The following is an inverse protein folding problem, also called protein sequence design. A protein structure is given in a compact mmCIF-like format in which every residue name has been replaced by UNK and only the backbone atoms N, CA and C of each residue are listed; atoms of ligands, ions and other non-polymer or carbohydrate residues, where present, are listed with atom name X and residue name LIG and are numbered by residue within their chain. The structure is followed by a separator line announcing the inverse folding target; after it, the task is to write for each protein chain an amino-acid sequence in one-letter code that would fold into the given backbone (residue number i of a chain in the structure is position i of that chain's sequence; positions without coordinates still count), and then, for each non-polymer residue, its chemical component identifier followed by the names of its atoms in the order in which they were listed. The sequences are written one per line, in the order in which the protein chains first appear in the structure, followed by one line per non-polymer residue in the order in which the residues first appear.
data_IF_550746727077
#
_entry.id   IF_550746727077
#
_cell.length_a   1.000
_cell.length_b   1.000
_cell.length_c   1.000
_cell.angle_alpha   90.00
_cell.angle_beta   90.00
_cell.angle_gamma   90.00
#
_symmetry.space_group_name_H-M   'P 1'
#
loop_
_entity.id
_entity.type
_entity.pdbx_description
1 polymer ?
#
# COMPACT_ATOMS: atom_id res chain seq x y z
N UNK A 1 -18.58 -9.44 11.89
CA UNK A 1 -18.30 -7.78 11.70
C UNK A 1 -17.08 -7.18 12.29
N UNK A 2 -16.53 -7.70 13.15
CA UNK A 2 -15.30 -6.55 13.62
C UNK A 2 -13.74 -6.52 13.11
N UNK A 3 -13.35 -7.41 12.34
CA UNK A 3 -12.39 -8.11 11.46
C UNK A 3 -12.00 -7.01 9.92
N UNK A 4 -12.66 -6.33 9.91
CA UNK A 4 -12.74 -5.42 8.39
C UNK A 4 -12.22 -3.96 9.04
N UNK A 5 -12.52 -3.42 9.62
CA UNK A 5 -12.62 -2.18 10.20
C UNK A 5 -11.10 -1.95 10.92
N UNK A 6 -10.74 -3.00 11.72
CA UNK A 6 -9.15 -2.85 12.36
C UNK A 6 -8.30 -2.82 11.05
N UNK A 7 -8.52 -3.61 10.08
CA UNK A 7 -7.44 -4.00 9.10
C UNK A 7 -7.45 -2.42 8.10
N UNK A 8 -8.18 -1.63 7.60
CA UNK A 8 -8.15 -0.52 7.45
C UNK A 8 -7.26 0.84 8.31
N UNK A 9 -7.43 0.55 9.22
CA UNK A 9 -6.54 1.94 10.19
C UNK A 9 -4.92 1.35 9.99
N UNK A 10 -4.38 -0.01 9.81
CA UNK A 10 -2.79 0.23 10.13
C UNK A 10 -2.38 0.50 9.14
N UNK A 11 -2.54 0.88 7.97
CA UNK A 11 -1.86 1.62 6.83
C UNK A 11 -1.44 3.31 7.24
N UNK A 12 -2.92 3.78 8.11
CA UNK A 12 -2.59 4.96 8.22
C UNK A 12 -2.01 5.37 9.84
N UNK A 13 -1.25 4.35 10.32
CA UNK A 13 -0.48 4.60 12.02
C UNK A 13 0.31 5.39 11.73
N UNK A 14 1.44 4.56 10.60
CA UNK A 14 2.59 5.59 10.45
C UNK A 14 2.84 6.57 10.12
N UNK A 15 1.91 7.03 9.28
CA UNK A 15 1.67 8.49 9.21
C UNK A 15 1.33 9.60 10.03
N UNK A 16 0.53 8.83 10.42
CA UNK A 16 -0.50 9.65 11.56
C UNK A 16 0.82 10.19 13.06
N UNK A 17 1.19 8.70 13.31
CA UNK A 17 1.87 9.11 14.24
C UNK A 17 2.91 9.96 14.25
N UNK A 18 3.62 9.82 12.78
CA UNK A 18 4.70 10.67 12.52
C UNK A 18 4.22 11.96 12.20
N UNK A 19 2.85 12.42 11.84
CA UNK A 19 2.46 13.78 11.56
C UNK A 19 2.38 14.48 13.33
N UNK A 20 1.86 13.86 13.82
CA UNK A 20 1.52 14.03 15.15
C UNK A 20 2.92 13.82 16.34
N UNK A 21 3.75 13.29 16.25
CA UNK A 21 5.02 13.02 16.43
C UNK A 21 5.70 14.65 16.24
N UNK A 22 5.77 15.25 15.08
CA UNK A 22 6.40 16.09 14.08
C UNK A 22 5.42 17.51 14.76
N UNK A 23 4.22 17.56 15.17
CA UNK A 23 3.78 18.44 15.47
C UNK A 23 3.59 18.86 16.60
N UNK A 24 3.48 18.11 17.72
CA UNK A 24 4.08 17.75 19.27
C UNK A 24 5.67 18.61 19.38
N UNK A 25 6.72 17.84 18.12
CA UNK A 25 7.98 18.25 18.53
C UNK A 25 8.31 19.96 18.03
N UNK A 26 7.27 20.19 17.45
CA UNK A 26 7.38 21.95 16.67
C UNK A 26 7.96 22.84 17.68
N UNK A 27 7.31 23.29 18.53
CA UNK A 27 7.40 24.09 19.64
C UNK A 27 8.85 23.92 20.50
N UNK A 28 9.36 22.56 20.25
CA UNK A 28 10.87 22.66 20.88
C UNK A 28 12.08 22.55 19.48
N UNK A 29 11.47 22.99 18.39
CA UNK A 29 12.59 23.31 17.62
C UNK A 29 13.49 24.43 17.91
N UNK A 30 12.68 25.58 18.29
CA UNK A 30 13.35 27.07 18.51
C UNK A 30 14.20 26.60 19.65
N UNK A 31 14.37 25.66 20.77
CA UNK A 31 15.46 25.62 21.84
C UNK A 31 16.64 24.82 21.29
N UNK A 32 16.49 24.64 19.94
CA UNK A 32 18.00 23.72 19.73
C UNK A 32 18.95 24.40 19.23
N UNK A 33 20.31 23.94 19.51
CA UNK A 33 21.57 24.63 19.29
C UNK A 33 21.64 25.33 17.88
N UNK A 34 22.52 26.59 17.45
CA UNK A 34 22.22 27.11 15.76
C UNK A 34 22.28 26.07 15.24
N UNK A 35 24.04 25.06 15.46
CA UNK A 35 24.52 24.46 14.21
C UNK A 35 23.35 23.15 13.84
N UNK A 36 22.33 22.72 14.49
CA UNK A 36 21.39 21.89 14.52
C UNK A 36 20.18 22.80 13.76
N UNK A 37 19.80 23.70 14.34
CA UNK A 37 18.89 24.46 13.18
C UNK A 37 19.78 24.87 11.19
N UNK A 38 21.13 25.01 11.50
CA UNK A 38 21.17 25.23 10.15
C UNK A 38 21.03 23.67 8.85
N UNK A 39 21.30 22.49 9.89
CA UNK A 39 21.20 21.24 9.83
C UNK A 39 19.72 20.84 9.21
N UNK A 40 18.75 21.62 9.93
CA UNK A 40 17.73 21.43 9.73
C UNK A 40 16.82 22.07 8.26
N UNK A 41 17.68 22.81 7.95
CA UNK A 41 16.84 22.96 6.46
C UNK A 41 17.55 22.83 5.16
N UNK A 42 18.26 21.46 5.89
CA UNK A 42 19.26 20.80 4.54
C UNK A 42 18.35 19.43 4.45
N UNK A 43 17.57 19.14 5.80
CA UNK A 43 17.52 17.94 5.65
C UNK A 43 15.94 17.59 4.67
N UNK A 44 15.29 18.44 4.53
CA UNK A 44 14.44 18.53 3.24
C UNK A 44 15.01 17.74 1.86
N UNK A 45 15.73 18.33 1.74
CA UNK A 45 16.63 17.95 0.14
C UNK A 45 17.37 16.44 0.31
N UNK A 46 17.68 16.66 1.68
CA UNK A 46 18.45 15.11 2.00
C UNK A 46 17.38 13.40 2.03
N UNK A 47 16.22 13.88 2.42
CA UNK A 47 15.23 12.99 2.48
C UNK A 47 14.37 12.92 1.27
N UNK A 48 14.14 13.76 0.42
CA UNK A 48 13.74 13.62 -0.76
C UNK A 48 14.88 13.43 -1.67
N UNK A 49 16.00 13.12 -1.55
CA UNK A 49 17.51 12.54 -2.23
C UNK A 49 16.91 11.17 -2.40
N UNK A 50 17.02 10.83 -0.80
CA UNK A 50 17.36 9.33 -0.59
C UNK A 50 15.89 8.43 -1.09
N UNK A 51 14.37 9.45 -1.05
CA UNK A 51 13.28 9.24 -1.31
C UNK A 51 13.06 8.75 -2.90
N UNK A 52 13.90 9.59 -3.59
CA UNK A 52 13.86 9.29 -4.90
C UNK A 52 14.74 8.13 -5.37
N UNK A 53 16.09 7.96 -4.85
CA UNK A 53 16.51 7.21 -4.69
C UNK A 53 15.92 5.30 -4.21
N UNK A 54 15.42 5.31 -3.22
CA UNK A 54 14.83 4.60 -3.10
C UNK A 54 13.42 4.03 -4.14
N UNK A 55 12.82 5.08 -4.65
CA UNK A 55 11.82 4.96 -5.53
C UNK A 55 12.58 4.50 -6.82
N UNK A 56 13.60 5.09 -7.56
CA UNK A 56 14.15 4.47 -8.32
C UNK A 56 14.53 3.04 -8.16
N UNK A 57 15.00 2.86 -7.41
CA UNK A 57 15.68 1.54 -7.38
C UNK A 57 14.25 0.04 -7.17
N UNK A 58 12.99 0.75 -6.69
CA UNK A 58 12.11 -0.01 -6.70
C UNK A 58 11.15 0.12 -7.84
N UNK A 59 11.36 0.43 -8.92
CA UNK A 59 10.52 1.28 -10.03
C UNK A 59 9.23 1.88 -9.67
N UNK A 60 8.93 2.23 -8.44
CA UNK A 60 7.70 3.49 -7.91
C UNK A 60 7.74 4.96 -8.19
N UNK A 61 7.07 4.71 -9.93
CA UNK A 61 7.26 5.58 -10.17
C UNK A 61 5.91 7.14 -10.01
N UNK A 62 5.25 7.01 -9.78
CA UNK A 62 4.60 7.35 -8.75
C UNK A 62 4.88 8.31 -7.60
N UNK A 63 5.39 7.55 -6.81
CA UNK A 63 6.10 8.32 -5.43
C UNK A 63 7.21 9.45 -6.34
N UNK A 64 8.18 8.89 -7.10
CA UNK A 64 9.66 9.69 -7.89
C UNK A 64 9.00 11.23 -8.23
N UNK A 65 7.71 11.34 -8.40
CA UNK A 65 7.09 11.95 -9.26
C UNK A 65 6.30 12.96 -7.88
N UNK A 66 6.35 12.60 -6.72
CA UNK A 66 5.57 13.40 -5.88
C UNK A 66 6.98 13.45 -4.83
N UNK A 67 7.87 13.28 -4.78
CA UNK A 67 9.09 13.62 -4.47
C UNK A 67 10.18 14.57 -5.43
N UNK A 68 10.10 14.69 -6.77
CA UNK A 68 10.28 15.73 -7.36
C UNK A 68 9.42 16.98 -7.32
N UNK A 69 7.89 16.87 -6.95
CA UNK A 69 6.99 17.87 -6.73
C UNK A 69 7.86 18.48 -5.07
N UNK A 70 7.91 17.71 -3.95
CA UNK A 70 8.04 18.21 -2.92
C UNK A 70 9.67 18.94 -2.88
N UNK A 71 10.63 18.18 -3.71
CA UNK A 71 11.81 18.78 -3.94
C UNK A 71 12.07 20.34 -4.61
N UNK A 72 11.07 20.51 -5.84
CA UNK A 72 10.75 21.54 -6.44
C UNK A 72 9.92 22.50 -5.55
N UNK A 73 8.95 22.20 -4.53
CA UNK A 73 8.17 23.40 -3.66
C UNK A 73 8.96 23.27 -2.49
N UNK A 74 9.52 22.99 -2.09
CA UNK A 74 10.94 22.71 -0.98
C UNK A 74 11.95 24.05 -1.23
N UNK A 75 12.42 23.86 -2.11
CA UNK A 75 13.22 24.80 -3.80
C UNK A 75 12.80 26.36 -3.57
N UNK A 76 11.06 26.62 -3.79
CA UNK A 76 10.73 27.45 -4.35
C UNK A 76 10.49 28.33 -2.37
N UNK A 77 9.89 27.14 -1.49
CA UNK A 77 9.71 28.12 -0.32
C UNK A 77 11.20 28.23 0.47
N UNK A 78 12.60 27.75 -0.02
CA UNK A 78 13.64 28.21 0.72
C UNK A 78 14.25 29.51 0.04
N UNK A 79 13.93 29.43 -1.27
CA UNK A 79 14.73 30.51 -2.54
C UNK A 79 13.38 31.64 -2.63
N UNK A 80 12.66 31.65 -2.44
CA UNK A 80 11.39 33.07 -2.89
C UNK A 80 10.25 33.33 -1.80
N UNK A 81 10.13 31.89 -0.74
CA UNK A 81 9.02 32.25 0.21
C UNK A 81 9.64 32.06 1.61
N UNK A 82 11.05 32.64 2.09
CA UNK A 82 11.30 32.43 3.71
C UNK A 82 10.47 33.20 4.66
N UNK A 83 9.23 32.88 5.08
CA UNK A 83 8.47 33.78 5.89
C UNK A 83 7.36 33.70 5.33
N UNK A 84 6.49 34.87 5.11
CA UNK A 84 5.43 35.37 4.74
C UNK A 84 5.56 35.81 3.42
N UNK A 85 4.72 35.50 2.72
CA UNK A 85 5.06 35.91 0.95
C UNK A 85 5.47 37.30 0.98
N UNK A 86 6.40 38.23 0.51
CA UNK A 86 6.21 39.53 0.45
C UNK A 86 6.91 40.06 -1.07
N UNK A 87 6.05 40.53 -1.63
CA UNK A 87 5.83 41.26 -3.32
C UNK A 87 5.02 40.11 -3.98
N UNK A 88 4.92 40.72 -5.04
CA UNK A 88 3.86 39.98 -6.37
C UNK A 88 4.49 38.73 -6.80
N UNK A 89 5.64 38.43 -7.45
CA UNK A 89 6.09 37.11 -7.76
C UNK A 89 5.82 36.02 -6.57
N UNK A 90 6.59 36.53 -5.44
CA UNK A 90 6.32 35.60 -4.24
C UNK A 90 5.17 35.29 -4.03
N UNK A 91 3.89 36.28 -3.85
CA UNK A 91 2.72 35.57 -3.55
C UNK A 91 1.79 34.97 -4.58
N UNK A 92 2.28 34.91 -6.04
CA UNK A 92 2.13 34.15 -7.17
C UNK A 92 2.66 32.81 -6.63
N UNK A 93 3.76 32.54 -6.89
CA UNK A 93 4.69 31.43 -6.65
C UNK A 93 3.59 30.51 -5.60
N UNK A 94 3.71 31.57 -3.81
CA UNK A 94 2.99 30.54 -3.04
C UNK A 94 1.65 30.35 -3.18
N UNK A 95 0.75 30.86 -4.20
CA UNK A 95 -0.47 30.67 -4.71
C UNK A 95 -0.48 29.08 -5.50
N UNK A 96 0.43 29.58 -6.44
CA UNK A 96 0.70 28.60 -7.41
C UNK A 96 0.93 27.19 -6.87
N UNK A 97 2.34 27.13 -6.04
CA UNK A 97 2.50 26.10 -4.85
C UNK A 97 1.44 25.20 -4.01
N UNK A 98 0.56 26.18 -3.51
CA UNK A 98 -0.24 25.66 -2.60
C UNK A 98 -1.83 25.10 -3.52
N UNK A 99 -1.78 25.35 -4.60
CA UNK A 99 -2.95 25.12 -5.89
C UNK A 99 -2.91 23.86 -6.20
N UNK A 100 -1.39 23.48 -6.81
CA UNK A 100 -0.60 22.66 -7.35
C UNK A 100 -0.67 21.91 -6.90
N UNK A 101 0.52 21.56 -6.19
CA UNK A 101 0.99 20.64 -5.30
C UNK A 101 -0.19 19.32 -4.85
N UNK A 102 -1.02 20.07 -3.87
CA UNK A 102 -2.22 18.99 -3.93
C UNK A 102 -3.02 18.28 -4.35
N UNK A 103 -3.13 19.30 -5.69
CA UNK A 103 -3.75 18.34 -7.14
C UNK A 103 -2.90 17.12 -8.05
N UNK A 104 -1.60 17.59 -7.74
CA UNK A 104 -1.01 16.69 -8.65
C UNK A 104 -0.12 15.66 -7.80
N UNK A 105 -0.47 15.85 -6.38
CA UNK A 105 -0.38 14.27 -5.49
C UNK A 105 -1.49 13.59 -5.40
N UNK A 106 -2.68 14.07 -5.63
CA UNK A 106 -4.07 13.96 -6.11
C UNK A 106 -3.98 12.68 -7.29
N UNK A 107 -3.61 13.84 -8.30
CA UNK A 107 -3.50 13.26 -9.31
C UNK A 107 -2.35 11.80 -9.76
N UNK A 108 -1.26 11.88 -9.07
CA UNK A 108 -0.51 10.76 -9.09
C UNK A 108 -0.83 9.33 -8.40
N UNK A 109 -1.51 10.06 -7.22
CA UNK A 109 -2.39 8.90 -6.17
C UNK A 109 -3.44 8.53 -7.44
N UNK A 110 -3.84 8.71 -8.17
CA UNK A 110 -5.15 8.00 -8.82
C UNK A 110 -4.19 7.37 -10.34
N UNK A 111 -2.83 7.57 -10.14
CA UNK A 111 -2.51 7.01 -12.04
C UNK A 111 -2.25 5.30 -11.29
N UNK A 112 -2.42 4.75 -12.53
CA UNK A 112 -1.34 3.40 -12.56
C UNK A 112 0.31 3.44 -12.23
N UNK A 113 1.02 2.77 -11.64
CA UNK A 113 2.18 2.57 -11.33
C UNK A 113 2.38 2.01 -12.97
N UNK A 114 3.68 2.89 -13.27
CA UNK A 114 4.46 2.57 -14.04
C UNK A 114 5.98 3.13 -14.04
N UNK A 115 6.92 2.37 -14.95
CA UNK A 115 7.93 2.70 -14.64
C UNK A 115 8.48 4.28 -15.08
N UNK A 116 9.74 4.94 -14.27
CA UNK A 116 10.10 6.00 -14.85
C UNK A 116 10.57 6.66 -16.40
N UNK A 117 11.58 5.27 -16.88
CA UNK A 117 11.70 5.24 -18.21
C UNK A 117 10.93 5.01 -19.43
N UNK A 118 9.63 4.61 -18.72
CA UNK A 118 8.03 4.63 -19.69
C UNK A 118 7.65 5.84 -20.52
N UNK A 119 7.12 5.60 -22.11
CA UNK A 119 6.75 7.07 -22.92
C UNK A 119 5.76 7.86 -21.68
N UNK A 120 4.67 6.98 -20.83
CA UNK A 120 4.09 7.48 -19.45
C UNK A 120 4.95 8.27 -18.91
N UNK A 121 5.84 7.87 -18.11
CA UNK A 121 6.95 8.50 -17.06
C UNK A 121 7.25 9.64 -18.07
N UNK A 122 7.91 9.66 -19.07
CA UNK A 122 8.34 11.23 -19.56
C UNK A 122 7.00 12.21 -20.06
N UNK A 123 6.13 11.57 -20.60
CA UNK A 123 4.62 12.49 -20.66
C UNK A 123 4.50 13.32 -18.85
N UNK A 124 4.58 12.67 -18.01
CA UNK A 124 4.47 13.20 -16.73
C UNK A 124 5.37 13.94 -16.40
N UNK A 125 6.47 13.58 -16.66
CA UNK A 125 7.99 14.83 -16.39
C UNK A 125 7.43 16.06 -17.16
N UNK A 126 7.59 15.86 -18.50
CA UNK A 126 6.68 17.05 -19.58
C UNK A 126 5.62 17.74 -19.41
N UNK A 127 4.76 17.35 -18.35
CA UNK A 127 3.52 18.14 -17.83
C UNK A 127 4.11 18.60 -16.64
N UNK A 128 5.03 18.08 -15.47
CA UNK A 128 5.43 19.06 -14.31
C UNK A 128 6.36 19.89 -15.13
N UNK A 129 7.01 19.90 -15.81
CA UNK A 129 8.23 20.98 -16.28
C UNK A 129 6.97 22.34 -17.44
N UNK A 130 6.49 21.14 -17.90
CA UNK A 130 5.17 22.77 -18.79
C UNK A 130 4.36 23.27 -17.24
N UNK A 131 4.13 22.78 -16.09
CA UNK A 131 3.61 23.41 -14.96
C UNK A 131 4.67 24.37 -14.12
N UNK A 132 5.85 24.37 -13.82
CA UNK A 132 6.95 24.81 -13.57
C UNK A 132 7.52 26.08 -14.75
N UNK A 133 7.25 25.67 -15.90
CA UNK A 133 7.27 27.07 -17.08
C UNK A 133 6.40 27.84 -16.50
N UNK A 134 5.07 27.35 -16.64
CA UNK A 134 3.31 28.03 -17.06
C UNK A 134 3.60 28.77 -15.39
N UNK A 135 4.30 28.45 -14.18
CA UNK A 135 4.24 29.14 -12.95
C UNK A 135 5.57 30.60 -12.57
N UNK A 136 5.96 30.05 -13.83
CA UNK A 136 7.20 30.66 -14.15
C UNK A 136 6.98 31.91 -15.05
N UNK A 137 6.12 31.90 -15.68
CA UNK A 137 5.59 33.13 -17.08
C UNK A 137 4.71 33.42 -16.05
N UNK A 138 3.80 32.84 -15.18
CA UNK A 138 2.40 33.70 -14.64
C UNK A 138 3.32 34.59 -13.45
N UNK A 139 5.05 34.64 -13.28
CA UNK A 139 5.49 35.42 -11.83
C UNK A 139 5.84 36.69 -12.62
N UNK A 140 5.89 36.79 -13.89
CA UNK A 140 6.02 38.30 -14.96
C UNK A 140 5.24 39.18 -14.64
N UNK A 141 5.78 40.45 -14.70
CA UNK A 141 4.86 41.65 -14.43
C UNK A 141 4.29 41.60 -16.20
N UNK A 142 3.02 41.77 -15.97
CA UNK A 142 2.12 41.65 -16.92
C UNK A 142 1.12 40.86 -16.79
N UNK A 143 0.40 39.90 -16.21
CA UNK A 143 -0.39 38.83 -16.19
C UNK A 143 -1.33 39.16 -14.65
N UNK A 144 -1.87 40.04 -15.01
CA UNK A 144 -2.67 40.00 -13.52
C UNK A 144 -4.04 39.64 -13.76
N UNK A 145 -4.52 39.02 -14.97
CA UNK A 145 -5.53 38.23 -14.53
C UNK A 145 -5.58 36.94 -13.74
N UNK A 146 -3.99 36.56 -14.21
CA UNK A 146 -3.85 35.00 -13.56
C UNK A 146 -3.53 35.42 -11.86
N UNK A 147 -3.12 36.34 -11.63
CA UNK A 147 -2.80 36.72 -10.14
C UNK A 147 -3.83 37.02 -9.70
N UNK A 148 -5.07 37.24 -10.37
CA UNK A 148 -6.40 37.82 -9.71
C UNK A 148 -7.12 36.34 -9.01
N UNK A 149 -7.19 35.78 -10.48
CA UNK A 149 -7.49 34.23 -10.56
C UNK A 149 -6.95 33.62 -9.09
N UNK A 150 -5.52 33.32 -8.87
CA UNK A 150 -4.94 32.67 -7.66
C UNK A 150 -5.15 33.30 -6.53
N UNK A 151 -5.52 34.74 -6.45
CA UNK A 151 -5.55 35.21 -4.93
C UNK A 151 -7.05 35.89 -4.98
N UNK A 152 -8.06 34.92 -5.21
CA UNK A 152 -9.54 35.78 -5.69
C UNK A 152 -9.93 34.98 -3.98
N UNK A 153 -10.38 36.16 -3.66
CA UNK A 153 -11.13 35.71 -2.44
C UNK A 153 -12.75 35.64 -2.65
N UNK A 154 -13.32 34.60 -2.24
CA UNK A 154 -14.67 34.02 -2.07
C UNK A 154 -15.84 34.89 -0.77
N UNK A 155 -15.36 34.65 0.33
CA UNK A 155 -15.05 35.17 1.30
C UNK A 155 -14.82 36.77 1.49
N UNK A 156 -15.28 37.28 2.60
CA UNK A 156 -15.26 38.71 3.18
C UNK A 156 -14.34 38.34 4.48
N UNK A 157 -13.03 37.90 4.48
CA UNK A 157 -12.30 37.98 5.77
C UNK A 157 -10.98 36.14 5.15
N UNK A 158 -9.94 36.36 5.48
CA UNK A 158 -8.65 35.24 5.48
C UNK A 158 -10.18 33.34 6.32
N UNK A 159 -10.35 33.06 5.65
CA UNK A 159 -11.04 31.72 5.98
C UNK A 159 -10.14 30.48 5.34
N UNK A 160 -9.67 29.41 6.47
CA UNK A 160 -10.08 29.81 7.61
C UNK A 160 -9.26 30.95 8.43
N UNK A 161 -9.92 31.51 9.73
CA UNK A 161 -9.52 33.01 10.35
C UNK A 161 -8.26 32.66 10.70
N UNK A 162 -7.20 33.70 10.43
CA UNK A 162 -5.45 33.84 10.29
C UNK A 162 -4.63 32.65 9.83
N UNK A 163 -5.44 31.95 8.54
CA UNK A 163 -4.78 31.51 7.72
C UNK A 163 -4.08 32.01 6.91
N UNK A 164 -2.52 31.73 6.26
CA UNK A 164 -2.06 32.70 5.21
C UNK A 164 -2.11 32.22 4.14
N UNK A 165 -3.15 31.02 4.28
CA UNK A 165 -3.12 29.91 2.09
C UNK A 165 -4.54 30.80 1.37
N UNK A 166 -4.30 30.78 0.51
CA UNK A 166 -5.38 31.47 -0.34
C UNK A 166 -6.49 30.39 -0.54
N UNK A 167 -7.80 31.31 -0.45
CA UNK A 167 -9.26 31.02 -0.72
C UNK A 167 -9.09 29.85 -1.90
N UNK A 168 -8.60 30.07 -3.48
CA UNK A 168 -8.79 28.97 -3.71
C UNK A 168 -8.07 27.74 -3.63
N UNK A 169 -6.71 27.48 -2.55
CA UNK A 169 -5.84 26.34 -2.31
C UNK A 169 -6.77 25.29 -1.43
N UNK A 170 -7.19 25.94 -0.67
CA UNK A 170 -8.37 25.39 0.28
C UNK A 170 -9.02 24.13 -0.02
N UNK A 171 -10.34 24.36 -1.17
CA UNK A 171 -11.08 23.16 -1.90
C UNK A 171 -9.74 22.50 -2.66
N UNK A 172 -8.73 22.69 -3.29
CA UNK A 172 -8.25 22.34 -3.62
C UNK A 172 -7.48 20.96 -3.37
N UNK A 173 -7.21 21.27 -1.83
CA UNK A 173 -6.47 20.79 -0.50
C UNK A 173 -7.49 19.91 0.10
N UNK A 174 -8.36 20.24 0.29
CA UNK A 174 -9.46 19.70 0.61
C UNK A 174 -10.66 18.23 -0.15
N UNK A 175 -10.67 19.12 -1.79
CA UNK A 175 -10.63 17.70 -2.52
C UNK A 175 -9.27 16.49 -2.96
N UNK A 176 -8.39 16.91 -3.27
CA UNK A 176 -7.17 16.46 -3.14
C UNK A 176 -7.04 15.28 -1.97
N UNK A 177 -7.41 15.87 -0.78
CA UNK A 177 -7.46 14.79 0.43
C UNK A 177 -8.45 13.71 0.67
N UNK A 178 -9.79 14.23 -0.42
CA UNK A 178 -10.70 13.10 0.11
C UNK A 178 -10.50 12.26 -0.86
N UNK A 179 -10.17 12.57 -2.28
CA UNK A 179 -9.62 11.64 -3.26
C UNK A 179 -8.45 11.02 -3.23
N UNK A 180 -7.35 11.69 -2.26
CA UNK A 180 -6.22 10.26 -1.56
C UNK A 180 -7.04 9.61 -0.74
N UNK A 181 -7.66 9.98 0.53
CA UNK A 181 -8.33 9.67 1.22
C UNK A 181 -9.03 7.98 0.92
N UNK A 182 -10.33 8.37 0.25
CA UNK A 182 -11.04 7.39 -0.51
C UNK A 182 -10.28 6.29 -1.23
N UNK A 183 -8.74 6.42 -1.86
CA UNK A 183 -8.04 5.85 -2.21
C UNK A 183 -7.72 5.17 -1.54
N UNK A 184 -6.65 5.39 -0.92
CA UNK A 184 -5.92 4.88 0.41
C UNK A 184 -7.10 3.64 0.82
N UNK A 185 -8.21 4.46 1.29
CA UNK A 185 -8.96 3.74 2.21
C UNK A 185 -9.85 2.32 1.22
N UNK A 186 -9.73 2.34 -0.31
CA UNK A 186 -10.78 1.47 -0.98
C UNK A 186 -9.00 0.46 -1.36
N UNK A 187 -7.60 0.64 -1.71
CA UNK A 187 -6.77 -0.19 -2.70
C UNK A 187 -6.28 -0.49 -1.02
N UNK A 188 -6.01 0.22 0.02
CA UNK A 188 -5.38 -0.31 1.00
C UNK A 188 -3.63 -0.56 1.32
N UNK A 189 -3.32 0.13 0.01
CA UNK A 189 -1.84 0.18 -0.18
C UNK A 189 -0.87 0.85 0.91
N UNK A 190 0.00 0.88 1.52
CA UNK A 190 0.88 1.60 2.04
C UNK A 190 1.39 3.02 1.00
N UNK A 191 1.64 2.89 -0.30
CA UNK A 191 1.95 4.11 -0.63
C UNK A 191 0.98 5.03 -0.67
N UNK A 192 -0.54 4.62 -1.35
CA UNK A 192 -1.40 5.60 -0.94
C UNK A 192 -2.17 6.34 0.23
N UNK A 193 -1.47 5.52 1.50
CA UNK A 193 -1.69 5.95 2.91
C UNK A 193 -0.47 7.03 3.06
N UNK A 194 0.75 6.97 2.21
CA UNK A 194 1.98 7.68 2.31
C UNK A 194 1.68 9.10 1.41
N UNK A 195 1.07 8.79 0.74
CA UNK A 195 0.27 10.14 0.22
C UNK A 195 -0.36 11.10 0.49
N UNK A 196 -1.50 10.75 1.41
CA UNK A 196 -2.49 10.91 2.76
C UNK A 196 -1.41 12.00 3.83
N UNK A 197 -0.28 11.30 4.01
CA UNK A 197 0.16 11.75 4.94
C UNK A 197 1.26 12.97 4.55
N UNK A 198 1.92 12.66 3.46
CA UNK A 198 2.75 13.90 2.76
C UNK A 198 1.50 14.84 2.36
N UNK A 199 0.10 14.82 1.92
CA UNK A 199 -0.63 15.73 1.62
C UNK A 199 -0.24 16.49 3.09
N UNK A 200 -1.18 15.86 3.70
CA UNK A 200 -1.42 16.49 5.33
C UNK A 200 -0.11 17.56 6.02
N UNK A 201 1.03 16.77 6.05
CA UNK A 201 2.81 17.04 6.41
C UNK A 201 2.57 18.93 5.62
N UNK A 202 2.25 18.90 3.82
CA UNK A 202 2.51 20.18 2.91
C UNK A 202 1.63 20.98 3.81
N UNK A 203 0.32 20.70 3.78
CA UNK A 203 -0.74 21.63 3.72
C UNK A 203 -0.32 22.75 5.69
N UNK A 204 0.08 21.59 6.31
CA UNK A 204 0.61 22.22 7.25
C UNK A 204 1.57 22.89 7.02
N UNK A 205 2.48 22.32 6.39
CA UNK A 205 4.05 23.24 6.01
C UNK A 205 3.68 24.66 5.45
N UNK A 206 2.78 24.43 4.49
CA UNK A 206 2.12 25.76 4.08
C UNK A 206 1.22 26.77 4.92
N UNK A 207 0.48 26.28 5.99
CA UNK A 207 -0.10 27.30 6.57
C UNK A 207 0.37 28.17 8.09
N UNK A 208 1.70 27.48 8.45
CA UNK A 208 2.56 27.47 9.34
C UNK A 208 3.91 28.46 9.00
N UNK A 209 3.68 28.92 7.66
CA UNK A 209 4.95 29.44 6.51
C UNK A 209 5.76 30.75 7.50
N UNK A 210 4.57 31.35 8.47
CA UNK A 210 4.84 33.05 9.29
C UNK A 210 6.42 32.04 9.90
N UNK A 211 6.38 30.83 10.59
CA UNK A 211 7.54 30.21 11.25
C UNK A 211 8.58 29.46 10.39
N UNK A 212 9.58 30.52 10.87
CA UNK A 212 10.99 29.82 10.16
C UNK A 212 11.30 28.24 9.95
N UNK A 213 10.81 27.37 11.44
CA UNK A 213 11.56 26.03 11.11
C UNK A 213 10.36 25.00 10.57
N UNK A 214 8.71 25.44 10.55
CA UNK A 214 7.54 24.93 10.29
C UNK A 214 7.63 24.23 8.71
N UNK A 215 8.19 25.36 7.83
CA UNK A 215 8.48 24.23 6.57
C UNK A 215 9.74 23.61 6.20
N UNK A 216 10.89 23.28 6.68
CA UNK A 216 11.68 22.76 6.31
C UNK A 216 11.28 21.26 7.40
N UNK A 217 10.97 21.34 8.89
CA UNK A 217 10.18 20.09 9.52
C UNK A 217 9.39 19.62 9.03
N UNK A 218 7.95 20.06 8.17
CA UNK A 218 7.18 19.21 7.61
C UNK A 218 7.09 18.89 6.38
N UNK A 219 8.41 19.69 5.43
CA UNK A 219 8.59 18.72 4.35
C UNK A 219 9.92 18.08 4.75
N UNK A 220 10.16 17.60 5.23
CA UNK A 220 11.39 16.44 5.81
C UNK A 220 9.75 15.30 6.07
N UNK A 221 9.26 15.45 7.53
CA UNK A 221 8.11 14.81 7.37
C UNK A 221 7.25 14.01 6.65
N UNK A 222 7.17 15.14 5.23
CA UNK A 222 6.35 14.79 4.28
C UNK A 222 7.11 13.55 3.63
N UNK A 223 8.52 13.62 3.30
CA UNK A 223 8.99 12.84 2.39
C UNK A 223 9.76 11.80 3.06
N UNK A 224 10.28 11.47 4.57
CA UNK A 224 10.29 10.47 5.51
C UNK A 224 8.62 9.79 5.28
N UNK A 225 7.39 9.98 5.63
CA UNK A 225 6.76 9.41 5.86
C UNK A 225 6.50 8.70 4.45
N UNK A 226 6.76 9.49 3.21
CA UNK A 226 6.66 8.75 1.40
C UNK A 226 7.41 7.97 1.20
N UNK A 227 8.62 7.73 1.90
CA UNK A 227 9.82 7.25 1.62
C UNK A 227 9.57 5.61 2.51
N UNK A 228 8.90 5.82 3.61
CA UNK A 228 8.59 4.69 4.57
C UNK A 228 7.72 3.84 3.91
N UNK A 229 6.31 4.86 3.08
CA UNK A 229 5.19 4.17 1.98
C UNK A 229 6.04 3.35 1.29
N UNK A 230 6.50 3.81 0.35
CA UNK A 230 7.73 3.21 -0.71
C UNK A 230 8.39 1.91 0.18
N UNK A 231 8.94 1.79 0.62
CA UNK A 231 9.51 0.53 1.56
C UNK A 231 8.64 -0.38 1.69
N UNK A 232 7.64 -0.19 2.64
CA UNK A 232 6.56 -0.51 3.59
C UNK A 232 6.03 -1.52 1.94
N UNK A 233 5.37 -0.56 1.08
CA UNK A 233 4.30 -1.38 -0.41
C UNK A 233 5.95 -2.62 -1.20
N UNK A 234 6.84 -1.76 -0.90
CA UNK A 234 7.82 -3.38 -1.86
C UNK A 234 7.78 -3.93 -0.60
N UNK A 235 8.44 -3.60 0.75
CA UNK A 235 8.07 -5.06 1.40
C UNK A 235 6.84 -6.05 1.09
N UNK A 236 5.72 -5.92 1.40
CA UNK A 236 4.46 -6.17 1.04
C UNK A 236 3.86 -7.31 -0.44
N UNK A 237 4.86 -6.55 -1.37
CA UNK A 237 5.06 -7.21 -2.79
C UNK A 237 6.04 -8.44 -2.96
N UNK A 238 7.30 -8.19 -2.11
CA UNK A 238 8.18 -9.37 -2.34
C UNK A 238 7.39 -10.47 -0.79
N UNK A 239 6.78 -10.32 0.31
CA UNK A 239 6.63 -11.11 1.29
C UNK A 239 5.21 -11.43 1.46
N UNK A 240 4.22 -10.62 0.23
CA UNK A 240 2.49 -11.72 -0.12
C UNK A 240 1.89 -12.21 -0.94
N UNK A 241 1.99 -13.01 -1.53
CA UNK A 241 0.85 -13.57 -2.52
C UNK A 241 0.04 -12.16 -2.48
N UNK A 242 -0.52 -11.80 -4.22
CA UNK A 242 -1.67 -10.89 -4.63
C UNK A 242 -2.86 -11.64 -4.35
N UNK A 243 -2.69 -12.82 -4.64
CA UNK A 243 -4.04 -13.74 -5.28
C UNK A 243 -4.67 -14.14 -3.95
N UNK A 244 -3.79 -14.07 -3.09
CA UNK A 244 -4.48 -15.30 -1.84
C UNK A 244 -4.17 -14.25 -0.47
N UNK A 245 -3.90 -13.16 -0.42
CA UNK A 245 -3.00 -12.35 0.56
C UNK A 245 -2.65 -12.85 1.61
N UNK A 246 -1.85 -14.23 1.92
CA UNK A 246 -0.92 -14.61 2.24
C UNK A 246 -0.09 -14.73 2.16
N UNK A 247 1.12 -14.56 3.13
CA UNK A 247 2.46 -14.49 3.30
C UNK A 247 2.71 -15.48 2.02
N UNK A 248 3.86 -14.80 1.10
CA UNK A 248 4.93 -15.83 0.22
C UNK A 248 5.66 -16.70 1.04
N UNK A 249 6.39 -17.47 -0.20
CA UNK A 249 7.43 -18.65 0.38
C UNK A 249 8.48 -17.49 0.99
N UNK A 250 8.92 -16.46 0.11
CA UNK A 250 10.03 -16.02 0.98
C UNK A 250 9.64 -15.64 2.07
N UNK A 251 8.72 -15.30 2.70
CA UNK A 251 8.15 -15.01 4.04
C UNK A 251 8.46 -16.06 5.06
N UNK A 252 8.35 -17.06 4.63
CA UNK A 252 8.04 -18.65 4.84
C UNK A 252 9.52 -18.96 5.05
N UNK A 253 10.41 -18.56 3.77
CA UNK A 253 12.34 -18.73 4.18
C UNK A 253 12.48 -18.18 4.94
N UNK A 254 11.90 -16.91 5.23
CA UNK A 254 12.61 -15.83 6.29
C UNK A 254 12.43 -15.97 7.65
N UNK A 255 11.29 -16.49 8.20
CA UNK A 255 10.25 -17.02 9.30
C UNK A 255 11.18 -18.46 9.63
N UNK A 256 11.53 -19.13 9.12
CA UNK A 256 12.65 -20.44 8.87
C UNK A 256 13.68 -20.24 9.21
N UNK A 257 14.45 -19.19 8.73
CA UNK A 257 15.71 -18.82 9.33
C UNK A 257 15.97 -18.53 10.56
N UNK A 258 14.84 -17.63 11.20
CA UNK A 258 14.83 -17.71 12.45
C UNK A 258 14.10 -18.61 13.60
N UNK A 259 13.38 -19.61 13.12
CA UNK A 259 13.32 -20.48 14.25
C UNK A 259 14.34 -21.54 15.19
N UNK A 260 13.96 -21.55 15.83
CA UNK A 260 15.15 -22.50 16.47
C UNK A 260 14.76 -24.11 16.30
N UNK A 261 15.21 -25.07 16.85
CA UNK A 261 15.51 -26.38 16.46
C UNK A 261 13.60 -27.19 16.12
N UNK A 262 12.80 -26.67 16.92
CA UNK A 262 11.26 -27.53 17.13
C UNK A 262 10.61 -26.42 16.33
N UNK A 263 9.99 -26.59 15.76
CA UNK A 263 8.98 -26.95 14.03
C UNK A 263 8.45 -27.97 13.61
N UNK A 264 7.32 -27.80 13.17
CA UNK A 264 6.04 -28.93 11.99
C UNK A 264 6.13 -27.83 10.96
N UNK A 265 6.50 -28.72 9.61
CA UNK A 265 6.11 -27.58 8.34
C UNK A 265 4.96 -28.68 7.82
N UNK A 266 3.73 -28.64 7.60
CA UNK A 266 2.77 -29.34 6.55
C UNK A 266 2.77 -28.42 5.11
N UNK A 267 3.13 -28.97 4.04
CA UNK A 267 3.02 -29.17 2.65
C UNK A 267 1.53 -29.45 2.28
N UNK A 268 0.28 -28.55 1.53
CA UNK A 268 -0.52 -28.55 1.05
C UNK A 268 -1.31 -28.33 0.23
N UNK A 269 -1.43 -29.62 -0.80
CA UNK A 269 -1.93 -28.79 -2.05
C UNK A 269 -3.17 -29.41 -2.58
N UNK A 270 -3.83 -28.42 -3.75
CA UNK A 270 -5.17 -28.70 -3.43
C UNK A 270 -5.16 -29.81 -4.97
N UNK A 271 -6.10 -30.74 -4.01
CA UNK A 271 -6.42 -31.68 -5.32
C UNK A 271 -6.84 -31.77 -6.44
N UNK A 272 -6.50 -32.47 -7.55
CA UNK A 272 -7.03 -31.75 -9.36
C UNK A 272 -7.20 -30.78 -9.61
N UNK A 273 -6.30 -29.71 -9.00
CA UNK A 273 -6.39 -28.54 -9.34
C UNK A 273 -6.11 -28.07 -10.42
N UNK A 274 -5.17 -28.81 -11.69
CA UNK A 274 -5.31 -28.53 -12.97
C UNK A 274 -6.54 -28.72 -13.54
N UNK A 275 -7.23 -30.67 -13.80
CA UNK A 275 -7.82 -31.06 -13.94
C UNK A 275 -9.39 -30.20 -13.71
N UNK A 276 -9.61 -29.39 -11.82
CA UNK A 276 -10.52 -28.11 -11.91
C UNK A 276 -10.83 -26.88 -12.86
N UNK A 277 -9.84 -26.26 -13.21
CA UNK A 277 -9.12 -25.19 -13.96
C UNK A 277 -9.83 -25.70 -15.33
N UNK A 278 -9.54 -26.59 -15.96
CA UNK A 278 -9.29 -27.30 -17.23
C UNK A 278 -11.10 -27.31 -17.57
N UNK A 279 -12.06 -27.64 -16.19
CA UNK A 279 -13.30 -27.84 -16.29
C UNK A 279 -13.55 -26.08 -16.50
N UNK A 280 -13.50 -25.33 -15.73
CA UNK A 280 -14.35 -24.42 -14.73
C UNK A 280 -13.17 -23.05 -14.75
N UNK A 281 -12.49 -23.02 -15.79
CA UNK A 281 -11.76 -21.72 -16.30
C UNK A 281 -10.86 -21.58 -14.41
N UNK A 282 -9.58 -20.72 -15.24
CA UNK A 282 -8.75 -19.96 -14.41
C UNK A 282 -9.05 -18.91 -13.24
N UNK A 283 -9.95 -18.65 -13.96
CA UNK A 283 -11.06 -17.27 -12.84
C UNK A 283 -11.59 -18.08 -11.73
N UNK A 284 -12.40 -19.50 -11.64
CA UNK A 284 -12.88 -20.08 -11.20
C UNK A 284 -11.75 -20.65 -10.19
N UNK A 285 -11.07 -21.09 -10.38
CA UNK A 285 -9.80 -22.05 -10.04
C UNK A 285 -9.03 -20.41 -8.84
N UNK A 286 -9.08 -19.30 -9.59
CA UNK A 286 -8.51 -18.67 -8.69
C UNK A 286 -9.39 -18.37 -7.51
N UNK A 287 -10.65 -18.12 -7.48
CA UNK A 287 -11.47 -18.55 -6.37
C UNK A 287 -11.28 -19.13 -5.26
N UNK A 288 -11.36 -20.26 -6.00
CA UNK A 288 -11.00 -22.11 -5.43
C UNK A 288 -9.65 -21.46 -4.27
N UNK A 289 -8.43 -20.96 -4.75
CA UNK A 289 -7.38 -20.49 -3.97
C UNK A 289 -7.66 -19.71 -3.10
N UNK A 290 -8.27 -18.21 -3.48
CA UNK A 290 -8.63 -17.62 -2.37
C UNK A 290 -8.97 -17.91 -1.27
N UNK A 291 -10.76 -18.94 -1.32
CA UNK A 291 -10.93 -19.77 -0.42
C UNK A 291 -10.24 -20.51 0.58
N UNK A 292 -9.47 -21.62 0.06
CA UNK A 292 -8.65 -22.73 0.63
C UNK A 292 -7.26 -22.06 1.62
N UNK A 293 -6.81 -20.46 0.71
CA UNK A 293 -6.07 -19.68 1.65
C UNK A 293 -6.94 -18.77 2.71
N UNK A 294 -8.45 -18.62 2.55
CA UNK A 294 -9.35 -18.11 3.63
C UNK A 294 -9.08 -19.13 4.68
N UNK A 295 -9.18 -20.78 4.32
CA UNK A 295 -9.46 -21.58 5.48
C UNK A 295 -8.23 -21.80 5.92
N UNK A 296 -7.16 -22.20 5.56
CA UNK A 296 -5.95 -21.65 5.83
C UNK A 296 -5.70 -20.90 6.98
N UNK A 297 -5.87 -19.76 6.95
CA UNK A 297 -5.83 -18.74 7.69
C UNK A 297 -6.14 -18.69 9.07
N UNK A 298 -7.62 -19.89 9.20
CA UNK A 298 -7.93 -20.22 10.12
C UNK A 298 -7.65 -21.19 10.74
N UNK A 299 -6.20 -21.96 10.82
CA UNK A 299 -5.64 -23.22 11.42
C UNK A 299 -6.04 -23.12 12.54
N UNK A 300 -6.16 -23.84 13.22
CA UNK A 300 -5.68 -24.15 14.81
C UNK A 300 -4.64 -24.11 15.35
N UNK A 301 -3.97 -24.48 16.89
CA UNK A 301 -3.02 -25.23 17.08
C UNK A 301 -1.49 -24.12 16.85
N UNK A 302 -2.31 -22.88 16.80
CA UNK A 302 -0.88 -22.17 16.54
C UNK A 302 -0.65 -21.97 14.86
N UNK A 303 -0.61 -22.84 13.88
CA UNK A 303 -0.10 -22.74 12.66
C UNK A 303 -0.29 -21.26 11.94
N UNK A 304 0.55 -21.04 10.74
CA UNK A 304 0.61 -20.19 10.31
C UNK A 304 0.77 -20.49 8.72
N UNK A 305 -0.18 -20.03 8.02
CA UNK A 305 -0.60 -20.79 6.38
C UNK A 305 0.61 -19.30 5.80
N UNK A 306 1.41 -20.07 4.51
CA UNK A 306 1.98 -19.10 3.62
C UNK A 306 1.59 -19.93 2.12
N UNK A 307 1.75 -19.10 1.10
CA UNK A 307 1.69 -19.37 -0.33
C UNK A 307 2.62 -20.10 -0.70
N UNK A 308 3.28 -21.41 -1.28
CA UNK A 308 4.44 -21.95 -1.67
C UNK A 308 4.51 -21.58 -3.30
N UNK A 309 4.00 -21.74 -4.05
CA UNK A 309 3.60 -21.42 -5.09
C UNK A 309 2.02 -22.52 -5.94
N UNK A 310 1.80 -21.54 -7.08
CA UNK A 310 0.80 -22.18 -8.01
C UNK A 310 -0.34 -22.34 -6.86
N UNK A 311 -0.71 -23.84 -7.03
CA UNK A 311 -1.87 -24.73 -6.22
C UNK A 311 -1.06 -24.62 -4.83
N UNK A 312 -0.17 -24.82 -4.34
CA UNK A 312 0.90 -25.32 -2.97
C UNK A 312 0.83 -24.55 -1.87
N UNK A 313 0.70 -24.68 -0.87
CA UNK A 313 0.45 -23.90 0.43
C UNK A 313 1.07 -24.57 1.47
N UNK A 314 1.70 -23.94 2.05
CA UNK A 314 2.67 -24.00 3.89
C UNK A 314 1.72 -24.05 4.59
N UNK A 315 1.71 -24.62 5.41
CA UNK A 315 1.20 -24.27 7.03
C UNK A 315 2.93 -24.42 8.05
N UNK A 316 3.22 -23.69 9.08
CA UNK A 316 4.42 -23.41 10.07
C UNK A 316 3.82 -23.63 10.84
N UNK A 317 4.21 -24.60 11.86
CA UNK A 317 3.74 -24.99 13.33
C UNK A 317 5.28 -24.57 14.37
N UNK A 318 5.30 -23.06 14.73
CA UNK A 318 6.67 -22.62 15.36
C UNK A 318 6.30 -23.63 17.02
N UNK A 319 7.68 -24.10 17.34
CA UNK A 319 7.76 -24.70 18.53
C UNK A 319 6.25 -25.88 19.03
N UNK A 320 6.30 -26.86 18.00
CA UNK A 320 5.30 -28.10 18.24
C UNK A 320 6.01 -29.06 17.66
N UNK A 321 5.23 -30.00 17.93
CA UNK A 321 6.00 -31.67 17.48
C UNK A 321 4.76 -31.97 16.56
N UNK A 322 5.50 -33.09 15.81
CA UNK A 322 4.38 -33.53 15.41
C UNK A 322 2.94 -34.24 15.22
N UNK A 323 3.09 -34.13 16.65
CA UNK A 323 1.28 -35.39 17.18
C UNK A 323 0.64 -34.22 17.42
N UNK A 324 0.73 -32.94 18.26
CA UNK A 324 0.70 -31.82 18.44
C UNK A 324 -0.62 -31.42 17.58
N UNK A 325 0.34 -31.26 16.33
CA UNK A 325 -0.14 -30.78 14.82
C UNK A 325 -1.58 -31.44 13.97
N UNK A 326 -1.35 -32.74 14.02
CA UNK A 326 -1.86 -34.04 13.57
C UNK A 326 -3.64 -33.95 13.47
N UNK A 327 -3.85 -33.65 14.61
CA UNK A 327 -5.77 -33.30 15.07
C UNK A 327 -5.75 -32.17 14.28
N UNK A 328 -5.47 -30.55 14.50
CA UNK A 328 -5.51 -29.66 13.85
C UNK A 328 -5.92 -29.42 12.18
N UNK A 329 -4.40 -29.95 11.53
CA UNK A 329 -4.74 -30.50 10.03
C UNK A 329 -5.49 -31.14 9.69
N UNK A 330 -6.10 -32.24 10.52
CA UNK A 330 -7.25 -33.05 9.89
C UNK A 330 -8.41 -32.80 9.78
N UNK A 331 -8.64 -31.38 10.92
CA UNK A 331 -9.95 -30.52 11.27
C UNK A 331 -9.74 -29.87 9.99
N UNK A 332 -9.02 -28.87 9.87
CA UNK A 332 -8.65 -28.39 8.63
C UNK A 332 -8.82 -28.83 7.59
N UNK A 333 -8.44 -29.91 7.14
CA UNK A 333 -8.45 -30.96 5.87
C UNK A 333 -10.41 -31.14 5.76
N UNK A 334 -10.95 -31.24 6.74
CA UNK A 334 -12.41 -31.53 6.76
C UNK A 334 -13.59 -30.55 6.82
N UNK A 335 -12.52 -29.17 7.34
CA UNK A 335 -13.40 -28.04 6.95
C UNK A 335 -13.29 -28.05 5.47
N UNK A 336 -12.29 -27.92 4.86
CA UNK A 336 -12.20 -27.90 3.26
C UNK A 336 -12.67 -28.71 2.63
N UNK A 337 -13.28 -29.63 3.28
CA UNK A 337 -13.73 -30.62 1.91
C UNK A 337 -15.22 -30.73 2.15
N UNK A 338 -15.61 -30.37 3.30
CA UNK A 338 -17.36 -30.48 3.67
C UNK A 338 -17.57 -28.92 3.02
N UNK A 339 -16.74 -27.95 2.86
CA UNK A 339 -17.22 -26.53 2.31
C UNK A 339 -17.47 -26.72 0.62
N UNK A 340 -18.89 -26.39 0.37
CA UNK A 340 -19.81 -26.79 -0.98
C UNK A 340 -19.47 -24.58 -1.19
N UNK A 341 -18.87 -24.60 -2.51
CA UNK A 341 -18.26 -23.68 -3.32
C UNK A 341 -19.67 -23.41 -3.70
N UNK A 342 -20.43 -22.33 -3.79
CA UNK A 342 -21.02 -21.78 -4.50
C UNK A 342 -20.98 -21.22 -5.65
N UNK A 343 -20.45 -21.86 -7.06
CA UNK A 343 -20.43 -21.05 -8.35
C UNK A 343 -21.00 -19.68 -8.72
N UNK A 344 -21.07 -18.13 -8.19
CA UNK A 344 -21.22 -17.25 -8.72
C UNK A 344 -21.06 -16.90 -10.21
N UNK A 345 -22.23 -17.04 -10.54
CA UNK A 345 -22.27 -17.10 -12.35
C UNK A 345 -21.66 -15.25 -12.75
N UNK A 346 -20.17 -15.08 -13.46
CA UNK A 346 -20.02 -13.73 -13.78
C UNK A 346 -20.88 -13.09 -14.95
N UNK A 347 -21.74 -13.33 -14.72
CA UNK A 347 -23.48 -12.71 -15.05
C UNK A 347 -23.15 -11.01 -14.50
N UNK A 348 -22.61 -10.64 -14.29
CA UNK A 348 -23.41 -9.47 -14.06
C UNK A 348 -23.33 -8.26 -15.26
N UNK A 349 -24.42 -7.97 -15.87
CA UNK A 349 -24.56 -7.43 -17.31
C UNK A 349 -24.27 -5.99 -16.63
N UNK A 350 -23.50 -5.54 -17.50
CA UNK A 350 -23.02 -4.02 -17.59
C UNK A 350 -23.55 -3.00 -17.11
N UNK A 351 -25.29 -3.30 -17.79
CA UNK A 351 -26.33 -1.95 -17.69
C UNK A 351 -27.51 -3.01 -16.57
N UNK A 352 -27.99 -1.97 -16.05
CA UNK A 352 -29.25 -2.46 -14.91
C UNK A 352 -30.64 -2.15 -15.89
N UNK A 353 -30.83 -2.75 -17.42
CA UNK A 353 -31.73 -3.11 -18.31
C UNK A 353 -31.57 -4.22 -19.06
N UNK A 354 -30.12 -5.12 -18.66
CA UNK A 354 -29.87 -6.31 -18.86
C UNK A 354 -30.31 -7.34 -17.39
N UNK A 355 -29.59 -6.39 -16.17
CA UNK A 355 -29.99 -6.99 -14.66
C UNK A 355 -32.09 -7.55 -14.62
N UNK A 356 -32.38 -6.61 -15.30
CA UNK A 356 -34.09 -6.98 -15.16
C UNK A 356 -34.66 -8.08 -16.25
N UNK A 357 -34.22 -7.84 -17.15
CA UNK A 357 -34.52 -9.11 -18.24
C UNK A 357 -34.01 -10.23 -18.35
N UNK A 358 -32.77 -10.78 -17.13
CA UNK A 358 -32.07 -11.83 -16.61
C UNK A 358 -33.04 -12.23 -15.41
N UNK A 359 -33.05 -11.29 -14.62
CA UNK A 359 -33.91 -11.81 -13.42
C UNK A 359 -35.11 -12.65 -13.60
N UNK A 360 -35.56 -12.10 -14.55
CA UNK A 360 -36.94 -12.73 -15.61
C UNK A 360 -37.12 -14.33 -15.75
N UNK A 361 -35.80 -14.85 -16.02
CA UNK A 361 -35.45 -15.95 -17.41
C UNK A 361 -34.01 -17.23 -16.57
N UNK A 362 -34.07 -16.79 -15.15
CA UNK A 362 -32.78 -17.42 -14.61
C UNK A 362 -33.20 -18.21 -13.55
N UNK A 363 -33.85 -19.36 -14.06
CA UNK A 363 -33.85 -20.92 -12.84
C UNK A 363 -32.96 -22.00 -13.04
N UNK A 364 -31.55 -21.28 -13.76
CA UNK A 364 -30.44 -22.57 -14.28
C UNK A 364 -29.57 -22.26 -12.37
N UNK A 365 -29.23 -23.73 -12.26
CA UNK A 365 -28.52 -24.51 -11.30
C UNK A 365 -27.74 -23.54 -11.10
N UNK A 366 -27.35 -22.79 -9.62
CA UNK A 366 -25.59 -22.61 -9.54
C UNK A 366 -25.29 -23.79 -9.01
N UNK A 367 -24.21 -24.48 -9.84
CA UNK A 367 -23.89 -25.61 -9.11
C UNK A 367 -22.61 -25.60 -8.18
N UNK A 368 -22.98 -26.47 -6.93
CA UNK A 368 -21.85 -26.88 -5.87
C UNK A 368 -20.60 -27.26 -6.25
N UNK A 369 -19.96 -26.94 -6.12
CA UNK A 369 -18.36 -27.65 -6.33
C UNK A 369 -17.68 -27.77 -5.04
N UNK A 370 -17.32 -28.78 -4.53
CA UNK A 370 -16.35 -29.16 -3.19
C UNK A 370 -14.77 -29.20 -3.71
N UNK A 371 -13.99 -29.26 -3.12
CA UNK A 371 -12.49 -28.84 -3.26
C UNK A 371 -11.70 -29.77 -2.22
N UNK A 372 -11.14 -30.51 -2.48
CA UNK A 372 -10.22 -31.54 -1.54
C UNK A 372 -8.61 -30.87 -1.54
N UNK A 373 -7.98 -31.30 0.02
CA UNK A 373 -6.48 -30.65 -0.32
C UNK A 373 -5.88 -31.93 0.44
N UNK A 374 -4.52 -32.37 -0.46
CA UNK A 374 -3.66 -33.21 0.53
C UNK A 374 -2.77 -33.03 1.35
N UNK A 375 -2.07 -33.35 2.51
CA UNK A 375 -1.54 -32.37 2.98
C UNK A 375 -0.18 -33.29 3.77
N UNK A 376 1.37 -33.14 3.38
CA UNK A 376 2.16 -33.68 4.09
C UNK A 376 2.76 -33.21 5.41
N UNK A 377 3.47 -33.74 6.27
CA UNK A 377 3.26 -33.06 7.72
C UNK A 377 5.08 -33.41 8.24
N UNK A 378 5.80 -32.57 8.53
CA UNK A 378 6.81 -33.23 8.90
C UNK A 378 7.52 -32.37 9.95
N UNK A 379 8.78 -33.05 11.17
CA UNK A 379 8.93 -32.36 12.08
C UNK A 379 10.71 -32.20 12.04
N UNK A 380 10.83 -30.76 12.29
CA UNK A 380 12.44 -30.95 12.25
C UNK A 380 13.14 -31.45 13.68
N UNK A 381 14.00 -31.97 13.47
CA UNK A 381 14.25 -33.11 14.72
C UNK A 381 15.47 -34.35 13.40
N UNK A 382 16.25 -34.82 14.46
CA UNK A 382 17.16 -36.23 13.89
C UNK A 382 18.10 -35.06 13.13
N UNK A 383 18.30 -35.80 11.84
CA UNK A 383 18.48 -35.34 10.77
C UNK A 383 18.46 -34.36 9.86
N UNK A 384 17.39 -33.74 10.17
CA UNK A 384 17.02 -32.79 9.31
C UNK A 384 17.11 -31.63 10.25
N UNK A 385 18.53 -31.02 10.15
CA UNK A 385 19.22 -30.20 10.30
C UNK A 385 18.84 -28.33 9.56
N UNK A 386 18.40 -28.36 8.29
CA UNK A 386 18.30 -27.32 7.45
C UNK A 386 16.68 -27.24 6.93
N UNK A 387 16.20 -26.05 7.37
CA UNK A 387 15.06 -26.02 7.16
C UNK A 387 14.85 -26.81 5.51
N UNK A 388 15.63 -26.62 4.95
CA UNK A 388 15.11 -27.42 3.03
C UNK A 388 14.98 -29.06 3.19
N UNK A 389 15.56 -29.79 4.45
CA UNK A 389 14.61 -30.68 4.76
C UNK A 389 14.06 -31.03 4.96
N UNK A 390 13.82 -30.41 6.33
CA UNK A 390 12.34 -30.60 6.51
C UNK A 390 11.23 -30.41 5.75
N UNK A 391 11.36 -29.70 5.14
CA UNK A 391 10.56 -28.69 3.62
C UNK A 391 10.29 -30.31 2.46
N UNK A 392 11.22 -30.48 2.08
CA UNK A 392 11.92 -32.06 1.65
C UNK A 392 10.55 -32.92 2.14
N UNK A 393 11.28 -33.61 3.38
CA UNK A 393 10.11 -34.10 4.20
C UNK A 393 8.58 -34.45 3.80
N UNK A 394 8.17 -33.03 4.30
CA UNK A 394 7.14 -32.66 4.00
C UNK A 394 6.28 -33.42 2.69
N UNK A 395 7.36 -32.44 1.81
CA UNK A 395 6.55 -32.62 0.34
C UNK A 395 6.65 -33.93 -0.32
N UNK A 396 7.67 -34.78 0.34
CA UNK A 396 7.87 -36.37 0.19
C UNK A 396 6.17 -37.27 0.97
N UNK A 397 5.95 -36.80 1.96
CA UNK A 397 4.70 -36.76 2.65
C UNK A 397 3.43 -36.32 1.66
N UNK A 398 3.35 -35.47 1.28
CA UNK A 398 2.37 -34.84 0.74
C UNK A 398 2.60 -35.76 -1.13
N UNK A 399 3.62 -36.18 -0.97
CA UNK A 399 3.44 -37.32 -2.32
C UNK A 399 2.47 -38.69 -1.89
N UNK A 400 3.03 -39.21 -0.40
CA UNK A 400 2.46 -40.34 -0.50
C UNK A 400 0.95 -40.06 -0.20
N UNK A 401 0.51 -39.12 0.65
CA UNK A 401 -0.89 -38.83 0.61
C UNK A 401 -1.75 -38.39 -1.01
N UNK A 402 -1.13 -38.03 -1.72
CA UNK A 402 -1.73 -38.22 -3.46
C UNK A 402 -1.34 -39.57 -3.85
N UNK A 403 -0.55 -40.38 -3.48
CA UNK A 403 -0.38 -41.58 -4.17
C UNK A 403 -1.12 -42.65 -3.49
N UNK A 404 -2.19 -42.33 -2.26
CA UNK A 404 -2.66 -43.48 -1.04
C UNK A 404 -4.36 -42.59 -1.28
N UNK A 405 -4.45 -42.08 -2.37
CA UNK A 405 -6.12 -41.59 -2.49
C UNK A 405 -6.28 -39.73 -2.47
N UNK A 406 -5.70 -39.30 -2.13
CA UNK A 406 -5.54 -37.66 -1.81
C UNK A 406 -6.23 -37.35 -0.31
N UNK A 407 -7.16 -36.54 -0.71
CA UNK A 407 -8.15 -35.89 0.95
C UNK A 407 -7.36 -36.40 2.20
N UNK A 408 -5.91 -36.51 2.36
CA UNK A 408 -5.54 -37.01 3.64
C UNK A 408 -4.54 -36.29 4.42
N UNK A 409 -4.29 -36.55 5.69
CA UNK A 409 -3.14 -36.28 6.00
C UNK A 409 -2.28 -37.24 6.56
N UNK A 410 -0.90 -36.86 5.76
CA UNK A 410 0.34 -38.07 5.72
C UNK A 410 1.50 -37.16 6.21
N UNK A 411 2.71 -38.54 6.99
CA UNK A 411 3.80 -37.94 7.50
C UNK A 411 4.93 -38.71 6.91
#
# INVERSE_FOLDING_TARGET
MNTLTAKNFTIFVIPIALLTATFCLMPRVTELPPARLELLVHLPYLAVALGMILSVHFHRGRALFVFLLLAASYWSFRGHLTGAPRGIEATVLFQAVTFLVPLNIALFSLMRERGIVTVAGRIRLAFLAGQALFVWWAMEPGHVAIQQFLGRQFTAGSFPAGSPLPQPALPAMALSGIVVAVRASLKQSPIDSAFLGCLAAFSVACNGIAHPYATPVFMTAAAVILSLGVLKDSYNMAFRDELTGLPSRRALNEQLSWLGRRYCVAMVDVDHFKKFNDTYGHDVGDQVLRLVASKLRGVSGGGKAYRYGGEEFTILFPHKEREEVLAHLEELRGTIADYQMRLRGNDRPSSCREGKRQRSNTSRSQGTVSVTVSIGVAESGGDRRRPADVIKAADQALYRAKGRGRNLVSV
#
